data_IF_073542853997
#
_entry.id   IF_073542853997
#
_cell.length_a   1.000
_cell.length_b   1.000
_cell.length_c   1.000
_cell.angle_alpha   90.00
_cell.angle_beta   90.00
_cell.angle_gamma   90.00
#
_symmetry.space_group_name_H-M   'P 1'
#
loop_
_entity.id
_entity.type
_entity.pdbx_description
1 polymer ?
#
# COMPACT_ATOMS: atom_id res chain seq x y z
N UNK A 1 16.34 4.92 11.52
CA UNK A 1 15.48 3.93 12.42
C UNK A 1 14.61 4.51 13.31
N UNK A 2 12.66 4.43 12.93
CA UNK A 2 12.41 5.05 14.13
C UNK A 2 12.62 4.25 15.25
N UNK A 3 13.32 4.57 16.03
CA UNK A 3 13.56 3.33 16.86
C UNK A 3 12.28 3.63 18.36
N UNK A 4 11.52 2.92 18.96
CA UNK A 4 11.03 2.85 19.68
C UNK A 4 9.40 2.80 19.53
N UNK A 5 8.85 3.28 18.51
CA UNK A 5 7.11 3.35 18.49
C UNK A 5 6.87 2.33 17.83
N UNK A 6 5.71 1.68 17.82
CA UNK A 6 5.02 0.60 16.92
C UNK A 6 4.14 1.77 15.78
N UNK A 7 4.62 1.02 14.77
CA UNK A 7 3.88 2.04 13.53
C UNK A 7 2.87 0.75 12.83
N UNK A 8 1.92 1.57 12.63
CA UNK A 8 0.67 0.99 11.94
C UNK A 8 0.18 1.22 10.43
N UNK A 9 -0.05 0.35 9.45
CA UNK A 9 -0.32 0.29 8.63
C UNK A 9 -1.78 1.02 8.83
N UNK A 10 -2.48 1.74 7.94
CA UNK A 10 -4.10 1.98 7.97
C UNK A 10 -3.95 2.02 6.33
N UNK A 11 -5.36 1.19 5.48
CA UNK A 11 -5.50 1.50 4.21
C UNK A 11 -6.94 2.85 4.56
N UNK A 12 -7.07 3.66 3.38
CA UNK A 12 -8.62 4.49 3.51
C UNK A 12 -9.29 3.23 3.03
N UNK A 13 -10.71 3.81 3.56
CA UNK A 13 -11.50 2.94 3.62
C UNK A 13 -11.83 2.55 1.85
N UNK A 14 -11.72 3.18 0.81
CA UNK A 14 -11.77 2.88 -0.82
C UNK A 14 -10.99 1.93 -0.91
N UNK A 15 -9.39 1.99 -0.35
CA UNK A 15 -8.49 1.11 -0.46
C UNK A 15 -8.34 0.18 0.04
N UNK A 16 -9.38 -0.18 1.30
CA UNK A 16 -9.46 -1.63 2.17
C UNK A 16 -10.16 -2.11 1.37
N UNK A 17 -10.97 -1.77 0.64
CA UNK A 17 -12.16 -2.18 0.24
C UNK A 17 -11.70 -3.41 -0.97
N UNK A 18 -11.17 -2.06 -2.11
CA UNK A 18 -10.06 -2.66 -3.25
C UNK A 18 -9.09 -3.50 -2.74
N UNK A 19 -8.61 -3.79 -1.63
CA UNK A 19 -7.72 -4.92 -1.33
C UNK A 19 -8.42 -5.58 -0.90
N UNK A 20 -9.36 -6.20 -0.33
CA UNK A 20 -10.50 -7.16 -0.24
C UNK A 20 -10.60 -7.95 -0.85
N UNK A 21 -11.33 -7.08 -2.30
CA UNK A 21 -11.64 -7.60 -3.09
C UNK A 21 -10.32 -8.50 -3.99
N UNK A 22 -9.15 -7.53 -4.01
CA UNK A 22 -7.96 -8.51 -4.82
C UNK A 22 -7.82 -9.76 -4.03
N UNK A 23 -8.01 -9.58 -2.76
CA UNK A 23 -7.82 -11.19 -1.53
C UNK A 23 -8.63 -12.16 -2.18
N UNK A 24 -9.87 -11.82 -2.28
CA UNK A 24 -10.41 -12.70 -2.92
C UNK A 24 -10.46 -13.27 -4.19
N UNK A 25 -10.16 -12.58 -5.16
CA UNK A 25 -9.64 -12.83 -6.33
C UNK A 25 -8.25 -13.68 -6.56
N UNK A 26 -7.30 -13.60 -5.78
CA UNK A 26 -6.22 -14.68 -5.67
C UNK A 26 -6.53 -15.39 -4.40
N UNK A 27 -7.50 -15.49 -3.81
CA UNK A 27 -8.10 -16.72 -3.09
C UNK A 27 -8.34 -17.50 -4.32
N UNK A 28 -9.68 -17.44 -5.27
CA UNK A 28 -9.90 -17.90 -6.05
C UNK A 28 -9.22 -18.71 -7.61
N UNK A 29 -8.27 -17.78 -7.65
CA UNK A 29 -6.88 -18.06 -8.44
C UNK A 29 -6.21 -19.39 -7.97
N UNK A 30 -5.80 -18.96 -6.74
CA UNK A 30 -4.97 -20.35 -6.21
C UNK A 30 -6.00 -21.24 -5.73
N UNK A 31 -7.29 -21.24 -6.02
CA UNK A 31 -8.20 -22.81 -5.16
C UNK A 31 -8.30 -22.90 -7.13
N UNK A 32 -8.19 -22.38 -7.88
CA UNK A 32 -7.97 -22.81 -9.25
C UNK A 32 -6.76 -23.32 -9.91
N UNK A 33 -5.93 -23.43 -8.70
CA UNK A 33 -4.34 -24.15 -9.14
C UNK A 33 -3.46 -23.37 -10.05
N UNK A 34 -3.79 -21.77 -10.49
CA UNK A 34 -3.17 -20.40 -10.45
C UNK A 34 -1.99 -19.97 -9.78
N UNK A 35 -0.75 -20.49 -9.89
CA UNK A 35 0.30 -20.32 -9.37
C UNK A 35 0.73 -18.63 -9.54
N UNK A 36 0.61 -18.34 -10.65
CA UNK A 36 1.31 -16.81 -11.34
C UNK A 36 -0.33 -16.02 -11.63
N UNK A 37 0.12 -14.79 -11.56
CA UNK A 37 -0.98 -13.93 -12.18
C UNK A 37 -0.76 -12.53 -11.76
N UNK A 38 -1.43 -11.34 -12.62
CA UNK A 38 -1.11 -9.81 -12.15
C UNK A 38 -1.74 -9.63 -10.82
N UNK A 39 -2.86 -9.98 -10.43
CA UNK A 39 -3.47 -10.29 -8.88
C UNK A 39 -2.19 -10.64 -7.80
N UNK A 40 -1.68 -11.62 -8.09
CA UNK A 40 -0.89 -12.09 -6.97
C UNK A 40 0.24 -11.60 -6.71
N UNK A 41 0.66 -10.97 -7.92
CA UNK A 41 2.16 -10.28 -8.31
C UNK A 41 1.40 -8.52 -7.20
N UNK A 42 0.70 -8.50 -7.37
CA UNK A 42 0.06 -6.97 -7.12
C UNK A 42 -0.02 -6.97 -5.57
N UNK A 43 -0.71 -8.27 -5.42
CA UNK A 43 -1.24 -8.61 -4.07
C UNK A 43 0.27 -8.42 -3.04
N UNK A 44 0.74 -9.32 -3.76
CA UNK A 44 2.39 -9.53 -3.01
C UNK A 44 3.49 -8.20 -2.71
N UNK A 45 2.99 -7.26 -3.79
CA UNK A 45 3.45 -6.40 -3.93
C UNK A 45 3.36 -5.24 -2.52
N UNK A 46 1.79 -4.99 -2.82
CA UNK A 46 0.89 -4.40 -1.39
C UNK A 46 1.68 -5.09 -0.01
N UNK A 47 1.62 -6.22 0.05
CA UNK A 47 1.91 -6.61 1.04
C UNK A 47 3.29 -6.36 1.74
N UNK A 48 4.43 -6.84 0.37
CA UNK A 48 5.46 -6.27 0.74
C UNK A 48 6.23 -4.62 0.97
N UNK A 49 5.21 -3.45 0.71
CA UNK A 49 5.36 -2.18 1.04
C UNK A 49 4.58 -1.98 2.56
N UNK A 50 3.50 -2.58 2.69
CA UNK A 50 2.97 -2.28 3.94
C UNK A 50 4.07 -3.20 5.34
N UNK A 51 4.65 -4.17 5.07
CA UNK A 51 5.88 -4.25 5.57
C UNK A 51 7.13 -3.56 5.97
N UNK A 52 7.54 -3.22 4.68
CA UNK A 52 8.26 -1.79 4.56
C UNK A 52 8.10 -1.21 5.27
N UNK A 53 6.67 -0.38 5.13
CA UNK A 53 6.21 1.02 6.14
C UNK A 53 6.60 0.92 7.18
N UNK A 54 6.39 -0.96 7.91
CA UNK A 54 5.89 -0.83 9.10
C UNK A 54 7.42 -0.79 9.65
N UNK A 55 8.67 -0.91 8.45
CA UNK A 55 10.20 -0.93 9.65
C UNK A 55 10.48 0.58 9.65
N UNK A 56 10.14 1.24 8.09
CA UNK A 56 11.01 2.42 7.64
C UNK A 56 9.09 3.40 7.09
N UNK A 57 8.15 4.19 8.03
CA UNK A 57 7.34 4.61 8.01
C UNK A 57 7.61 5.86 6.61
N UNK A 58 9.03 6.21 6.23
CA UNK A 58 9.32 7.12 5.58
C UNK A 58 10.01 6.52 3.87
N UNK A 59 9.73 5.45 4.35
CA UNK A 59 9.93 4.60 2.54
C UNK A 59 9.61 5.17 1.47
N UNK A 60 10.15 5.25 0.29
CA UNK A 60 9.93 5.78 -0.99
C UNK A 60 10.21 7.62 -1.27
N UNK A 61 9.73 7.90 -2.30
CA UNK A 61 9.93 8.93 -2.86
C UNK A 61 9.11 10.27 -2.08
N UNK A 62 9.97 11.10 -1.74
CA UNK A 62 8.55 12.34 -0.82
C UNK A 62 8.03 12.81 -1.67
N UNK A 63 6.68 13.19 -1.90
CA UNK A 63 6.12 14.00 -2.89
C UNK A 63 6.29 15.45 -2.66
N UNK A 64 6.84 16.57 -3.53
CA UNK A 64 7.16 17.80 -2.95
C UNK A 64 5.54 18.78 -2.64
N UNK A 65 5.66 19.53 -1.36
CA UNK A 65 3.97 19.62 -1.28
C UNK A 65 3.55 20.48 -1.83
N UNK A 66 4.08 21.12 -2.82
CA UNK A 66 3.12 22.01 -4.37
C UNK A 66 2.24 20.92 -4.83
N UNK A 67 2.92 19.44 -5.01
CA UNK A 67 2.84 18.44 -5.74
C UNK A 67 1.00 17.32 -5.04
N UNK A 68 0.96 17.89 -3.92
CA UNK A 68 0.50 17.32 -2.96
C UNK A 68 -1.08 17.50 -3.29
N UNK A 69 -2.10 16.42 -3.87
CA UNK A 69 -3.65 17.07 -4.50
C UNK A 69 -4.28 17.28 -3.08
N UNK A 70 -4.77 18.46 -3.04
CA UNK A 70 -5.97 19.08 -2.47
C UNK A 70 -6.77 18.46 -1.42
N UNK A 71 -7.12 17.34 -2.19
CA UNK A 71 -8.65 16.58 -2.01
C UNK A 71 -7.74 15.42 -0.81
N UNK A 72 -6.60 15.20 -0.60
CA UNK A 72 -5.83 14.42 0.40
C UNK A 72 -5.40 15.15 1.61
N UNK A 73 -5.02 16.31 1.67
CA UNK A 73 -5.36 17.89 2.42
C UNK A 73 -6.59 17.56 3.51
N UNK A 74 -7.77 17.96 2.62
CA UNK A 74 -8.85 17.76 3.07
C UNK A 74 -9.58 16.47 3.61
N UNK A 75 -9.13 15.69 3.41
CA UNK A 75 -9.85 14.02 3.91
C UNK A 75 -8.55 13.28 5.01
N UNK A 76 -7.80 13.56 4.80
CA UNK A 76 -6.80 12.90 5.48
C UNK A 76 -6.09 14.13 6.32
N UNK A 77 -6.12 15.51 6.83
CA UNK A 77 -5.35 16.18 7.43
C UNK A 77 -3.73 15.81 6.88
N UNK A 78 -2.98 16.00 6.01
CA UNK A 78 -1.90 15.14 5.41
C UNK A 78 -1.03 16.57 5.36
N UNK A 79 0.26 16.30 5.67
CA UNK A 79 1.13 17.44 5.64
C UNK A 79 2.30 17.05 4.85
N UNK A 80 2.64 16.03 4.54
CA UNK A 80 3.69 15.31 4.07
C UNK A 80 3.01 14.08 3.26
N UNK A 81 3.19 13.11 1.90
CA UNK A 81 3.13 12.23 1.52
C UNK A 81 4.50 11.52 0.93
N UNK A 82 4.67 10.31 1.23
CA UNK A 82 5.55 9.82 0.21
C UNK A 82 4.90 8.81 -0.99
N UNK A 83 5.34 8.58 -2.24
CA UNK A 83 4.95 7.50 -3.23
C UNK A 83 5.84 6.60 -3.04
N UNK A 84 5.28 5.09 -3.18
CA UNK A 84 6.34 3.88 -3.82
C UNK A 84 6.10 3.74 -4.59
N UNK A 85 6.85 3.21 -5.40
CA UNK A 85 6.37 2.27 -6.88
C UNK A 85 6.47 0.71 -6.22
N UNK A 86 4.73 0.25 -6.95
CA UNK A 86 5.19 -1.29 -6.60
C UNK A 86 5.71 -1.67 -7.60
N UNK A 87 6.15 -3.41 -6.93
CA UNK A 87 7.05 -4.12 -8.01
C UNK A 87 6.23 -5.48 -9.01
N UNK A 88 6.57 -5.29 -9.79
CA UNK A 88 5.65 -5.73 -11.21
C UNK A 88 5.96 -7.29 -11.64
N UNK A 89 7.15 -7.91 -10.52
CA UNK A 89 8.23 -8.82 -10.82
C UNK A 89 7.67 -10.24 -10.84
#
# INVERSE_FOLDING_TARGET
MFQGKEVKVKLSEEADEVYLELNKIVGKERLKGINSSLHQTLLRSIDRVSDLLKQNPFAGDQVPKRLIPDEYVRRFDVNNIWRIELADR
#
